data_IF_324636846941
#
_entry.id   IF_324636846941
#
_cell.length_a   1.000
_cell.length_b   1.000
_cell.length_c   1.000
_cell.angle_alpha   90.00
_cell.angle_beta   90.00
_cell.angle_gamma   90.00
#
_symmetry.space_group_name_H-M   'P 1'
#
loop_
_entity.id
_entity.type
_entity.pdbx_description
1 polymer ?
#
# COMPACT_ATOMS: atom_id res chain seq x y z
N UNK A 1 1.13 -7.78 -7.94
CA UNK A 1 1.00 -6.83 -6.71
C UNK A 1 0.79 -7.39 -5.35
N UNK A 2 1.59 -6.97 -4.29
CA UNK A 2 1.97 -7.86 -3.35
C UNK A 2 1.10 -9.06 -2.98
N UNK A 3 0.15 -8.92 -2.83
CA UNK A 3 -1.23 -9.98 -2.41
C UNK A 3 -2.74 -9.52 -2.96
N UNK A 4 -3.35 -10.57 -2.58
CA UNK A 4 -4.70 -10.64 -3.15
C UNK A 4 -5.07 -8.99 -2.57
N UNK A 5 -6.16 -8.67 -2.94
CA UNK A 5 -6.83 -7.58 -2.58
C UNK A 5 -7.31 -7.44 -1.30
N UNK A 6 -8.65 -8.40 -1.65
CA UNK A 6 -9.33 -9.39 -0.83
C UNK A 6 -8.51 -9.60 0.61
N UNK A 7 -7.20 -9.38 0.93
CA UNK A 7 -6.37 -9.46 1.90
C UNK A 7 -6.51 -7.95 2.85
N UNK A 8 -7.27 -7.08 2.27
CA UNK A 8 -7.17 -5.82 3.03
C UNK A 8 -8.68 -5.72 3.39
N UNK A 9 -8.60 -4.91 4.98
CA UNK A 9 -9.93 -4.77 5.61
C UNK A 9 -10.47 -3.81 5.59
N UNK A 10 -11.45 -3.17 6.06
CA UNK A 10 -12.55 -2.39 5.82
C UNK A 10 -11.66 -1.13 6.53
N UNK A 11 -12.19 -0.02 5.28
CA UNK A 11 -11.90 1.54 5.24
C UNK A 11 -12.27 2.08 6.45
N UNK A 12 -11.45 3.08 6.76
CA UNK A 12 -11.27 3.94 8.49
C UNK A 12 -12.50 4.46 8.95
N UNK A 13 -13.42 4.60 8.15
CA UNK A 13 -14.89 4.70 8.69
C UNK A 13 -15.75 3.42 9.41
N UNK A 14 -15.35 2.05 8.61
CA UNK A 14 -15.98 0.95 8.63
C UNK A 14 -14.71 0.29 9.92
N UNK A 15 -13.54 0.45 9.81
CA UNK A 15 -12.57 0.04 10.97
C UNK A 15 -13.26 0.20 12.10
N UNK A 16 -12.90 -1.09 13.37
CA UNK A 16 -13.22 -1.51 14.47
C UNK A 16 -12.81 -0.10 15.30
N UNK A 17 -13.31 0.15 16.41
CA UNK A 17 -12.44 1.50 17.21
C UNK A 17 -11.62 0.90 17.66
N UNK A 18 -10.71 -0.18 17.99
CA UNK A 18 -9.10 -0.20 18.49
C UNK A 18 -8.18 0.13 17.36
N UNK A 19 -8.49 0.04 15.77
CA UNK A 19 -7.46 0.87 14.95
C UNK A 19 -7.42 2.56 15.06
N UNK A 20 -8.10 3.09 16.50
CA UNK A 20 -7.69 4.28 16.22
C UNK A 20 -7.55 5.00 14.89
N UNK A 21 -8.90 5.07 14.29
CA UNK A 21 -9.25 6.02 12.78
C UNK A 21 -7.57 5.77 11.95
N UNK A 22 -7.39 4.55 12.13
CA UNK A 22 -6.91 3.60 10.83
C UNK A 22 -7.41 2.75 10.48
N UNK A 23 -7.47 2.39 8.82
CA UNK A 23 -7.93 1.30 7.98
C UNK A 23 -7.65 0.80 7.24
N UNK A 24 -7.63 -0.45 6.65
CA UNK A 24 -7.51 -0.96 5.32
C UNK A 24 -5.96 -1.88 6.21
N UNK A 25 -6.60 -2.13 6.88
CA UNK A 25 -5.13 -3.22 7.73
C UNK A 25 -5.70 -4.53 6.70
N UNK A 26 -4.01 -4.57 6.04
CA UNK A 26 -4.00 -5.78 5.19
C UNK A 26 -3.22 -7.05 6.25
N UNK A 27 -3.83 -7.98 5.95
CA UNK A 27 -3.58 -9.57 6.82
C UNK A 27 -2.34 -10.14 5.76
N UNK A 28 -2.23 -9.61 5.11
CA UNK A 28 -0.91 -10.26 3.98
C UNK A 28 0.54 -9.99 4.26
N UNK A 29 1.31 -10.79 5.04
CA UNK A 29 2.56 -10.71 5.25
C UNK A 29 2.18 -9.79 6.44
N UNK A 30 3.74 -8.51 6.66
CA UNK A 30 3.77 -7.94 7.90
C UNK A 30 2.43 -6.82 7.51
N UNK A 31 1.22 -7.21 6.61
CA UNK A 31 0.48 -5.87 6.41
C UNK A 31 0.83 -4.28 6.24
N UNK A 32 2.19 -4.36 5.92
CA UNK A 32 2.84 -3.03 5.65
C UNK A 32 4.28 -3.07 5.09
N UNK A 33 4.51 -1.53 4.54
CA UNK A 33 5.85 -1.59 4.26
C UNK A 33 6.30 -2.42 2.69
N UNK A 34 7.14 -3.37 3.09
CA UNK A 34 7.64 -4.47 1.97
C UNK A 34 6.43 -5.24 1.50
N UNK A 35 5.23 -5.42 2.23
CA UNK A 35 3.97 -5.92 2.12
C UNK A 35 2.70 -5.61 1.76
N UNK A 36 2.83 -3.70 1.58
CA UNK A 36 1.90 -3.01 1.93
C UNK A 36 0.82 -3.53 0.59
N UNK A 37 -0.28 -3.21 0.83
CA UNK A 37 -1.51 -3.04 -0.56
C UNK A 37 -2.03 -1.94 -0.53
N UNK A 38 -2.25 -1.00 -1.24
CA UNK A 38 -2.64 -0.09 -1.19
C UNK A 38 -4.03 0.28 -2.75
N UNK A 39 -3.70 -0.33 -3.79
CA UNK A 39 -3.83 0.24 -5.19
C UNK A 39 -3.71 -1.31 -6.01
N UNK A 40 -3.10 -2.38 -5.15
CA UNK A 40 -3.21 -3.96 -6.06
C UNK A 40 -2.06 -3.37 -7.25
N UNK A 41 -1.64 -2.55 -7.46
CA UNK A 41 -0.46 -2.16 -9.04
C UNK A 41 0.74 -1.78 -7.68
N UNK A 42 1.60 -2.87 -8.17
CA UNK A 42 2.87 -2.71 -7.82
C UNK A 42 3.78 -1.94 -9.17
N UNK A 43 4.05 -0.74 -9.47
CA UNK A 43 4.99 -0.48 -10.19
C UNK A 43 5.59 1.22 -9.60
N UNK A 44 6.99 0.95 -9.80
CA UNK A 44 7.94 2.01 -9.23
C UNK A 44 8.27 2.75 -10.67
N UNK A 45 8.06 4.25 -10.89
CA UNK A 45 8.01 4.76 -12.79
C UNK A 45 9.49 5.22 -12.40
N UNK A 46 10.72 5.28 -11.31
CA UNK A 46 11.43 6.42 -11.86
C UNK A 46 13.04 5.15 -10.96
N UNK A 47 14.31 4.97 -11.00
CA UNK A 47 15.32 4.05 -10.74
C UNK A 47 15.67 4.80 -9.80
N UNK A 48 15.12 5.90 -9.18
CA UNK A 48 15.65 7.00 -8.28
C UNK A 48 14.56 7.58 -7.43
N UNK A 49 13.57 6.49 -6.76
CA UNK A 49 12.45 7.14 -6.48
C UNK A 49 12.87 8.48 -5.43
N UNK A 50 13.30 8.51 -4.87
CA UNK A 50 13.32 9.84 -4.01
C UNK A 50 14.46 10.89 -3.94
N UNK A 51 14.97 11.08 -5.92
CA UNK A 51 15.66 11.93 -5.75
C UNK A 51 14.97 12.87 -7.00
N UNK A 52 15.18 13.82 -7.40
CA UNK A 52 14.65 14.60 -9.00
C UNK A 52 15.46 14.07 -10.24
N UNK A 53 14.95 13.59 -10.93
CA UNK A 53 15.64 13.37 -12.68
C UNK A 53 14.52 13.30 -13.44
N UNK A 54 14.85 13.08 -14.52
CA UNK A 54 13.75 12.76 -16.15
C UNK A 54 13.62 11.24 -16.27
N UNK A 55 14.33 10.45 -15.25
CA UNK A 55 14.34 9.13 -15.75
C UNK A 55 12.69 8.58 -15.75
N UNK A 56 11.48 9.34 -15.61
CA UNK A 56 10.32 9.39 -15.68
C UNK A 56 9.77 9.31 -17.24
N UNK A 57 10.95 9.87 -18.29
CA UNK A 57 10.43 10.12 -19.51
C UNK A 57 11.70 9.30 -20.85
N UNK A 58 12.38 8.89 -20.40
CA UNK A 58 13.21 8.18 -20.89
C UNK A 58 13.39 6.63 -21.15
#
# INVERSE_FOLDING_TARGET
>A
GAGPADLVGPEPEAAPLEQMGLGWKSSYGTGTGKDAITTGIEVVWTNTPTKWDTSFLE
#
